data_IF_120397225279
#
_entry.id   IF_120397225279
#
_cell.length_a   1.000
_cell.length_b   1.000
_cell.length_c   1.000
_cell.angle_alpha   90.00
_cell.angle_beta   90.00
_cell.angle_gamma   90.00
#
_symmetry.space_group_name_H-M   'P 1'
#
loop_
_entity.id
_entity.type
_entity.pdbx_description
1 polymer ?
#
# COMPACT_ATOMS: atom_id res chain seq x y z
N UNK A 1 -4.18 -43.75 -22.50
CA UNK A 1 -5.09 -42.18 -21.90
C UNK A 1 -4.52 -40.98 -21.09
N UNK A 2 -4.31 -40.22 -21.80
CA UNK A 2 -3.85 -38.55 -20.75
C UNK A 2 -4.99 -38.45 -19.81
N UNK A 3 -4.24 -38.27 -18.55
CA UNK A 3 -4.51 -37.75 -17.32
C UNK A 3 -4.26 -36.56 -17.49
N UNK A 4 -5.21 -35.45 -17.59
CA UNK A 4 -5.68 -34.20 -17.47
C UNK A 4 -5.14 -33.68 -16.19
N UNK A 5 -4.44 -32.81 -16.12
CA UNK A 5 -4.22 -31.89 -14.82
C UNK A 5 -5.05 -30.79 -14.40
N UNK A 6 -5.48 -30.81 -12.88
CA UNK A 6 -6.31 -29.61 -12.82
C UNK A 6 -6.15 -28.10 -13.66
N UNK A 7 -6.64 -28.08 -14.16
CA UNK A 7 -6.96 -26.48 -14.96
C UNK A 7 -6.60 -25.29 -13.74
N UNK A 8 -5.61 -25.07 -14.10
CA UNK A 8 -5.62 -23.45 -12.70
C UNK A 8 -6.52 -22.30 -13.36
N UNK A 9 -7.73 -22.35 -12.53
CA UNK A 9 -8.20 -21.87 -12.79
C UNK A 9 -7.69 -20.23 -12.02
N UNK A 10 -7.60 -19.14 -12.55
CA UNK A 10 -6.81 -18.44 -12.69
C UNK A 10 -7.47 -16.94 -12.17
N UNK A 11 -7.28 -17.39 -10.38
CA UNK A 11 -7.33 -16.63 -9.19
C UNK A 11 -7.87 -15.02 -9.93
N UNK A 12 -8.85 -14.46 -9.45
CA UNK A 12 -9.29 -12.87 -9.65
C UNK A 12 -8.16 -11.88 -9.24
N UNK A 13 -7.85 -11.06 -9.64
CA UNK A 13 -6.70 -10.38 -9.33
C UNK A 13 -7.44 -9.72 -8.21
N UNK A 14 -6.87 -10.03 -7.07
CA UNK A 14 -7.72 -9.27 -6.08
C UNK A 14 -7.69 -7.87 -6.09
N UNK A 15 -8.69 -6.89 -6.16
CA UNK A 15 -8.05 -5.41 -6.08
C UNK A 15 -7.75 -5.60 -5.12
N UNK A 16 -6.55 -5.08 -4.71
CA UNK A 16 -5.72 -4.12 -3.90
C UNK A 16 -6.29 -2.71 -3.05
N UNK A 17 -7.03 -2.76 -1.97
CA UNK A 17 -7.60 -1.61 -1.50
C UNK A 17 -7.13 -0.51 -1.94
N UNK A 18 -7.65 0.10 -2.94
CA UNK A 18 -6.90 2.12 -3.27
C UNK A 18 -6.75 2.90 -2.04
N UNK A 19 -5.64 3.00 -1.49
CA UNK A 19 -5.72 3.82 -0.33
C UNK A 19 -5.93 5.35 -0.64
N UNK A 20 -7.02 5.98 -0.17
CA UNK A 20 -7.14 7.00 -0.49
C UNK A 20 -6.81 8.11 0.50
N UNK A 21 -5.92 8.94 0.06
CA UNK A 21 -5.31 9.84 1.07
C UNK A 21 -5.93 11.35 0.77
N UNK A 22 -6.26 11.89 2.23
CA UNK A 22 -6.69 13.27 2.33
C UNK A 22 -5.61 13.72 2.08
N UNK A 23 -5.37 15.28 2.07
CA UNK A 23 -4.69 16.25 1.93
C UNK A 23 -3.71 16.10 3.23
N UNK A 24 -3.90 16.30 4.57
CA UNK A 24 -3.08 15.62 5.54
C UNK A 24 -2.31 14.26 5.43
N UNK A 25 -3.07 12.98 5.15
CA UNK A 25 -2.11 11.76 4.73
C UNK A 25 -1.38 11.88 3.62
N UNK A 26 -1.43 12.69 2.57
CA UNK A 26 -1.03 12.68 1.32
C UNK A 26 0.47 13.29 1.86
N UNK A 27 0.50 14.46 2.77
CA UNK A 27 1.49 15.39 2.69
C UNK A 27 2.53 14.45 4.16
N UNK A 28 1.90 13.56 4.82
CA UNK A 28 2.47 12.88 5.45
C UNK A 28 2.91 11.46 5.06
N UNK A 29 2.67 10.86 3.90
CA UNK A 29 3.15 10.41 2.90
C UNK A 29 4.26 10.87 2.05
N UNK A 30 4.31 12.27 1.61
CA UNK A 30 5.48 13.30 0.89
C UNK A 30 6.47 13.80 1.49
N UNK A 31 6.35 13.14 2.36
CA UNK A 31 7.51 13.81 4.17
C UNK A 31 9.00 12.91 3.82
N UNK A 32 10.20 13.65 3.44
CA UNK A 32 11.35 13.06 2.60
C UNK A 32 11.95 13.26 4.14
N UNK A 33 12.63 14.31 4.75
CA UNK A 33 13.50 14.78 5.03
C UNK A 33 12.84 14.55 6.58
N UNK A 34 14.37 14.08 7.39
CA UNK A 34 13.95 13.50 8.75
C UNK A 34 13.09 13.11 9.67
N UNK A 35 13.41 13.11 11.13
CA UNK A 35 12.30 12.27 12.00
C UNK A 35 10.87 12.73 11.86
N UNK A 36 10.08 11.84 11.39
CA UNK A 36 8.87 12.64 11.40
C UNK A 36 7.62 11.87 12.44
N UNK A 37 6.77 12.50 13.39
CA UNK A 37 5.81 11.70 13.58
C UNK A 37 3.99 12.10 13.30
N UNK A 38 3.73 11.15 13.13
CA UNK A 38 2.09 11.15 13.02
C UNK A 38 1.20 10.89 13.64
N UNK A 39 0.31 11.57 14.16
CA UNK A 39 -0.94 11.53 15.33
C UNK A 39 -2.03 11.72 14.72
N UNK A 40 -2.59 10.67 14.62
CA UNK A 40 -4.21 10.02 14.30
C UNK A 40 -4.65 9.00 15.63
N UNK A 41 -6.22 9.22 14.88
CA UNK A 41 -7.03 8.40 15.83
C UNK A 41 -7.05 6.76 15.73
N UNK A 42 -7.76 6.16 16.52
CA UNK A 42 -7.53 4.76 15.62
C UNK A 42 -8.44 4.43 14.40
N UNK A 43 -7.83 3.66 13.20
CA UNK A 43 -8.89 3.39 12.32
C UNK A 43 -8.78 4.04 11.02
N UNK A 44 -7.71 5.56 11.13
CA UNK A 44 -7.65 6.61 10.04
C UNK A 44 -6.96 6.34 9.53
N UNK A 45 -6.57 4.99 8.90
CA UNK A 45 -5.55 4.51 7.74
C UNK A 45 -3.95 4.59 8.51
N UNK A 46 -3.40 4.57 9.59
CA UNK A 46 -1.63 4.94 9.70
C UNK A 46 -1.07 3.86 9.09
N UNK A 47 -1.42 2.66 9.28
CA UNK A 47 -0.97 1.22 8.65
C UNK A 47 -0.66 1.70 6.77
N UNK A 48 -1.84 2.09 6.59
CA UNK A 48 -1.70 2.68 4.85
C UNK A 48 -0.93 3.71 4.39
N UNK A 49 -1.04 4.78 5.70
CA UNK A 49 0.04 6.08 5.30
C UNK A 49 1.51 5.38 5.60
N UNK A 50 1.78 4.67 5.97
CA UNK A 50 3.35 4.18 6.54
C UNK A 50 3.45 2.86 4.82
N UNK A 51 2.59 1.90 5.04
CA UNK A 51 3.28 1.50 3.48
C UNK A 51 3.39 1.87 2.43
N UNK A 52 2.15 3.12 2.23
CA UNK A 52 2.26 4.03 0.94
C UNK A 52 3.28 4.98 0.77
N UNK A 53 4.26 5.10 2.30
CA UNK A 53 5.43 6.32 2.21
C UNK A 53 6.73 5.22 2.13
N UNK A 54 6.86 3.90 2.44
CA UNK A 54 7.57 2.95 2.49
C UNK A 54 7.67 2.47 0.94
N UNK A 55 6.66 2.51 0.48
CA UNK A 55 6.57 2.02 -1.47
C UNK A 55 7.03 3.47 -2.10
N UNK A 56 6.91 4.65 -1.87
CA UNK A 56 7.12 6.03 -2.09
C UNK A 56 8.27 6.04 -1.93
N UNK A 57 9.16 5.57 -0.91
CA UNK A 57 10.93 5.61 -0.38
C UNK A 57 11.60 4.44 -1.44
N UNK A 58 11.20 3.52 -1.68
CA UNK A 58 11.63 2.47 -2.37
C UNK A 58 11.40 3.00 -3.90
N UNK A 59 10.65 3.72 -4.33
CA UNK A 59 9.95 4.21 -5.94
C UNK A 59 10.96 5.55 -5.97
N UNK A 60 11.69 5.98 -5.05
CA UNK A 60 12.67 7.75 -5.04
C UNK A 60 13.94 7.15 -4.94
N UNK A 61 14.16 5.90 -3.67
CA UNK A 61 15.68 6.11 -3.84
C UNK A 61 15.98 4.66 -4.26
N UNK A 62 15.48 3.72 -4.58
CA UNK A 62 15.58 2.10 -4.95
C UNK A 62 15.96 2.30 -6.80
#
# INVERSE_FOLDING_TARGET
MPVQGPARRGAPKAQQPQFAANPQQAAAIAHRDGPAAFIAAAGTGKTAILVQRLARLIADEG
#
